data_IF_580157019063
#
_entry.id   IF_580157019063
#
_cell.length_a   1.000
_cell.length_b   1.000
_cell.length_c   1.000
_cell.angle_alpha   90.00
_cell.angle_beta   90.00
_cell.angle_gamma   90.00
#
_symmetry.space_group_name_H-M   'P 1'
#
loop_
_entity.id
_entity.type
_entity.pdbx_description
1 polymer ?
#
# COMPACT_ATOMS: atom_id res chain seq x y z
N UNK A 1 6.62 4.76 -8.40
CA UNK A 1 8.11 4.17 -8.18
C UNK A 1 7.07 2.37 -7.56
N UNK A 2 8.43 1.38 -7.17
CA UNK A 2 7.67 -0.09 -7.11
C UNK A 2 8.52 -0.02 -5.71
N UNK A 3 7.93 -0.53 -4.83
CA UNK A 3 8.40 -1.02 -3.71
C UNK A 3 8.07 -2.06 -3.11
N UNK A 4 8.33 -3.35 -2.25
CA UNK A 4 8.23 -4.46 -2.14
C UNK A 4 8.21 -4.84 -0.40
N UNK A 5 7.50 -4.77 0.26
CA UNK A 5 7.15 -4.41 1.80
C UNK A 5 6.84 -6.18 2.58
N UNK A 6 6.55 -6.51 3.57
CA UNK A 6 6.61 -7.90 4.17
C UNK A 6 5.55 -7.31 5.05
N UNK A 7 4.28 -7.92 5.35
CA UNK A 7 3.49 -7.94 6.31
C UNK A 7 3.90 -8.10 7.23
N UNK A 8 3.66 -6.99 8.75
CA UNK A 8 2.40 -5.74 8.84
C UNK A 8 3.11 -5.00 7.54
N UNK A 9 2.69 -3.93 6.95
CA UNK A 9 3.08 -3.21 5.66
C UNK A 9 3.70 -1.90 6.95
N UNK A 10 3.34 -1.63 8.12
CA UNK A 10 3.69 -0.58 8.86
C UNK A 10 3.27 0.77 8.39
N UNK A 11 2.67 0.55 8.11
CA UNK A 11 1.99 2.01 7.69
C UNK A 11 0.38 1.86 7.51
N UNK A 12 -0.12 3.20 7.36
CA UNK A 12 -1.82 3.41 7.67
C UNK A 12 -2.55 3.98 6.34
N UNK A 13 -3.28 3.49 5.31
CA UNK A 13 -3.68 4.16 4.02
C UNK A 13 -5.41 4.47 4.79
N UNK A 14 -5.32 6.08 3.77
CA UNK A 14 -6.58 6.45 3.88
C UNK A 14 -7.11 6.78 2.22
N UNK A 15 -8.42 6.42 2.40
CA UNK A 15 -9.16 7.35 1.03
C UNK A 15 -9.34 8.76 0.85
N UNK A 16 -9.18 9.52 0.04
CA UNK A 16 -10.13 11.25 0.27
C UNK A 16 -11.36 10.90 -0.63
N UNK A 17 -11.67 12.13 -0.58
CA UNK A 17 -13.23 12.31 -1.32
C UNK A 17 -12.87 12.09 -2.62
N UNK A 18 -11.97 12.25 -3.42
CA UNK A 18 -11.80 11.67 -4.87
C UNK A 18 -11.76 10.11 -5.37
N UNK A 19 -11.74 9.52 -4.04
CA UNK A 19 -11.20 7.76 -4.18
C UNK A 19 -9.41 7.53 -4.36
N UNK A 20 -8.93 8.74 -4.11
CA UNK A 20 -7.31 8.43 -4.12
C UNK A 20 -7.04 7.91 -2.73
N UNK A 21 -6.37 6.51 -2.55
CA UNK A 21 -5.83 6.15 -1.50
C UNK A 21 -4.22 6.37 -1.32
N UNK A 22 -3.87 7.46 -0.16
CA UNK A 22 -2.50 7.92 0.31
C UNK A 22 -2.31 7.01 1.75
N UNK A 23 -0.96 7.47 2.21
CA UNK A 23 -0.21 7.04 3.20
C UNK A 23 -0.47 8.09 4.51
N UNK A 24 -1.75 7.58 5.48
CA UNK A 24 -1.75 9.15 6.19
C UNK A 24 -0.29 8.80 7.19
N UNK A 25 -0.18 7.63 7.34
CA UNK A 25 0.94 7.30 8.28
C UNK A 25 2.10 6.27 8.23
N UNK A 26 3.21 6.76 8.56
CA UNK A 26 4.09 5.73 8.50
C UNK A 26 4.78 5.50 9.60
N UNK A 27 4.61 3.64 10.23
CA UNK A 27 4.90 3.59 11.69
C UNK A 27 6.49 3.41 11.93
N UNK A 28 6.94 4.09 12.48
CA UNK A 28 8.22 3.81 13.48
C UNK A 28 8.56 2.83 13.59
N UNK A 29 10.01 1.75 12.63
CA UNK A 29 10.08 0.77 13.60
C UNK A 29 9.91 -0.13 12.53
N UNK A 30 7.93 0.33 11.79
CA UNK A 30 7.53 -0.69 10.43
C UNK A 30 8.69 -0.70 9.29
N UNK A 31 8.19 -1.74 8.58
CA UNK A 31 8.20 -2.02 7.50
C UNK A 31 8.70 -1.04 6.47
N UNK A 32 7.45 -0.33 6.16
CA UNK A 32 7.63 0.95 5.46
C UNK A 32 8.75 1.95 5.76
N UNK A 33 8.68 2.35 7.08
CA UNK A 33 9.54 3.22 7.94
C UNK A 33 11.12 2.54 7.52
N UNK A 34 11.63 1.55 8.16
CA UNK A 34 12.78 0.62 7.61
C UNK A 34 13.34 0.48 6.25
N UNK A 35 12.53 0.60 5.13
CA UNK A 35 12.22 0.76 3.33
C UNK A 35 12.83 2.30 3.30
N UNK A 36 12.60 3.03 4.00
CA UNK A 36 13.51 4.79 3.54
C UNK A 36 12.54 4.72 2.01
N UNK A 37 11.55 4.23 2.00
CA UNK A 37 10.93 4.51 0.38
C UNK A 37 9.78 5.12 0.63
N UNK A 38 8.81 4.81 1.47
CA UNK A 38 7.62 5.53 1.78
C UNK A 38 7.49 6.71 2.75
N UNK A 39 7.05 7.68 2.40
CA UNK A 39 6.04 8.91 3.20
C UNK A 39 5.09 8.92 3.63
N UNK A 40 4.37 9.84 4.64
CA UNK A 40 3.20 10.34 4.30
C UNK A 40 2.60 11.49 3.51
N UNK A 41 1.66 11.23 2.92
CA UNK A 41 1.35 11.58 1.74
C UNK A 41 1.51 11.20 -0.16
N UNK A 42 2.58 9.77 -0.30
CA UNK A 42 1.91 9.39 -0.92
C UNK A 42 1.09 8.58 -1.95
N UNK A 43 0.73 8.82 -2.77
CA UNK A 43 -0.28 8.25 -3.31
C UNK A 43 0.03 6.80 -3.65
N UNK A 44 -0.93 5.63 -3.55
CA UNK A 44 -0.56 4.33 -3.72
C UNK A 44 -1.79 4.79 -5.32
N UNK A 45 -0.53 3.96 -6.01
CA UNK A 45 -1.38 3.82 -7.63
C UNK A 45 -1.57 2.30 -8.00
N UNK A 46 -1.29 1.45 -7.43
CA UNK A 46 -1.04 -0.18 -7.28
C UNK A 46 -0.51 -0.69 -6.79
N UNK A 47 -1.12 -1.79 -6.49
CA UNK A 47 -0.64 -3.23 -5.24
C UNK A 47 -0.80 -4.44 -6.26
N UNK A 48 0.01 -5.49 -5.61
CA UNK A 48 -0.19 -6.75 -5.98
C UNK A 48 -1.33 -7.77 -5.41
N UNK A 49 -1.69 -8.69 -5.68
CA UNK A 49 -2.92 -9.05 -5.07
C UNK A 49 -2.29 -10.81 -5.66
N UNK A 50 -3.00 -11.82 -4.83
CA UNK A 50 -2.55 -13.24 -5.06
C UNK A 50 -4.07 -13.68 -5.30
N UNK A 51 -3.65 -14.51 -6.65
CA UNK A 51 -5.53 -14.72 -7.05
C UNK A 51 -4.86 -16.44 -7.44
N UNK A 52 -6.04 -17.34 -7.03
CA UNK A 52 -5.72 -18.62 -7.55
C UNK A 52 -6.82 -19.14 -8.80
N UNK A 53 -6.26 -19.97 -9.64
CA UNK A 53 -7.04 -20.41 -10.53
C UNK A 53 -8.15 -21.37 -10.85
N UNK A 54 -7.74 -22.60 -9.69
CA UNK A 54 -8.91 -23.46 -8.79
C UNK A 54 -8.82 -23.77 -7.73
N UNK A 55 -9.96 -24.20 -6.83
CA UNK A 55 -9.99 -24.72 -5.89
C UNK A 55 -10.78 -25.79 -5.86
N UNK A 56 -9.55 -26.95 -5.12
CA UNK A 56 -10.50 -28.47 -5.14
C UNK A 56 -10.46 -28.64 -4.00
N UNK A 57 -11.56 -29.62 -3.12
CA UNK A 57 -11.33 -30.53 -1.90
C UNK A 57 -10.78 -31.76 -1.60
N UNK A 58 -10.25 -32.07 -1.19
CA UNK A 58 -9.64 -33.26 -1.06
C UNK A 58 -9.69 -33.54 0.55
N UNK A 59 -10.58 -34.96 0.77
CA UNK A 59 -10.28 -35.22 2.44
C UNK A 59 -10.56 -34.17 3.74
N UNK A 60 -11.73 -33.43 3.03
CA UNK A 60 -11.83 -32.16 4.25
C UNK A 60 -10.81 -30.80 4.03
N UNK A 61 -9.76 -31.40 3.18
CA UNK A 61 -8.86 -30.22 3.06
C UNK A 61 -8.93 -29.24 1.45
N UNK A 62 -9.31 -27.87 1.75
CA UNK A 62 -9.13 -26.88 0.78
C UNK A 62 -7.91 -26.93 -0.02
N UNK A 63 -7.97 -27.39 -0.94
CA UNK A 63 -6.41 -27.12 -2.02
C UNK A 63 -6.88 -25.95 -3.46
N UNK A 64 -5.93 -24.95 -2.51
CA UNK A 64 -5.90 -23.86 -4.02
C UNK A 64 -4.50 -24.19 -4.79
N UNK A 65 -4.94 -24.38 -6.29
CA UNK A 65 -3.90 -24.15 -7.24
C UNK A 65 -3.71 -23.13 -8.21
N UNK A 66 -2.53 -23.05 -8.91
CA UNK A 66 -2.36 -21.61 -9.89
C UNK A 66 -2.43 -20.71 -9.33
N UNK A 67 -1.53 -20.75 -8.34
CA UNK A 67 -1.40 -19.06 -7.56
C UNK A 67 -0.43 -18.36 -8.84
N UNK A 68 -1.57 -17.65 -8.69
CA UNK A 68 -0.29 -15.79 -9.36
C UNK A 68 -0.58 -14.72 -8.94
N UNK A 69 0.70 -13.58 -8.93
CA UNK A 69 0.51 -12.12 -8.31
C UNK A 69 0.16 -11.54 -9.31
N UNK A 70 -0.81 -11.24 -9.62
CA UNK A 70 -1.20 -9.98 -10.33
C UNK A 70 -0.78 -8.48 -10.25
N UNK A 71 -0.94 -7.80 -10.61
CA UNK A 71 -1.44 -6.05 -10.53
C UNK A 71 -2.42 -5.57 -10.56
N UNK A 72 -3.11 -4.84 -9.37
CA UNK A 72 -4.40 -3.96 -9.47
C UNK A 72 -4.03 -2.78 -9.29
N UNK A 73 -5.22 -1.89 -10.44
CA UNK A 73 -4.65 -0.56 -9.85
C UNK A 73 -5.20 0.32 -9.05
N UNK A 74 -5.29 0.68 -8.78
CA UNK A 74 -5.91 1.17 -6.94
C UNK A 74 -6.93 2.10 -8.22
N UNK A 75 -6.54 2.78 -9.18
CA UNK A 75 -7.73 3.98 -10.01
C UNK A 75 -9.15 3.37 -9.91
N UNK A 76 -9.71 3.92 -9.61
CA UNK A 76 -11.60 3.40 -9.53
C UNK A 76 -11.58 2.24 -9.19
N UNK A 77 -10.62 1.66 -7.97
CA UNK A 77 -11.50 0.68 -7.21
C UNK A 77 -11.82 0.95 -5.82
N UNK A 78 -12.15 0.36 -5.20
CA UNK A 78 -12.95 0.65 -3.51
C UNK A 78 -11.85 0.61 -2.94
N UNK A 79 -11.53 0.86 -1.86
CA UNK A 79 -11.06 1.18 -0.83
C UNK A 79 -10.73 -0.47 -0.48
N UNK A 80 -11.58 -1.23 0.04
CA UNK A 80 -12.12 -2.08 0.70
C UNK A 80 -11.54 -3.48 -0.20
N UNK A 81 -11.60 -3.19 -1.41
CA UNK A 81 -10.84 -3.95 -2.87
C UNK A 81 -9.43 -3.95 -2.81
N UNK A 82 -8.78 -3.08 -2.50
CA UNK A 82 -7.51 -2.54 -2.35
C UNK A 82 -6.92 -3.00 -1.12
N UNK A 83 -7.50 -3.20 -0.03
CA UNK A 83 -7.57 -3.65 1.09
C UNK A 83 -7.28 -5.18 1.22
N UNK A 84 -8.30 -5.82 0.28
CA UNK A 84 -8.13 -7.11 0.10
C UNK A 84 -7.35 -7.71 -0.67
N UNK A 85 -7.07 -6.99 -2.04
CA UNK A 85 -5.89 -7.46 -2.86
C UNK A 85 -4.58 -7.90 -1.51
N UNK A 86 -3.89 -6.51 -0.70
CA UNK A 86 -2.99 -6.18 -0.18
C UNK A 86 -3.10 -7.45 1.12
N UNK A 87 -4.30 -7.93 1.30
CA UNK A 87 -4.47 -8.69 2.19
C UNK A 87 -4.42 -10.20 1.85
N UNK A 88 -4.35 -10.68 0.38
CA UNK A 88 -4.18 -11.80 -0.12
C UNK A 88 -2.60 -12.54 -0.17
N UNK A 89 -2.01 -11.87 0.56
CA UNK A 89 -0.57 -12.53 0.62
C UNK A 89 -0.17 -12.82 1.66
N UNK A 90 0.55 -14.40 2.15
CA UNK A 90 0.55 -15.10 3.04
C UNK A 90 1.77 -14.65 3.65
N UNK A 91 2.37 -14.48 5.19
CA UNK A 91 2.95 -13.99 5.84
C UNK A 91 4.54 -14.28 5.14
N UNK A 92 5.06 -15.44 4.56
CA UNK A 92 6.22 -15.35 3.67
C UNK A 92 6.43 -14.41 2.13
N UNK A 93 5.53 -13.71 1.77
CA UNK A 93 5.28 -13.22 0.48
C UNK A 93 5.15 -11.57 0.94
N UNK A 94 5.98 -11.18 0.14
CA UNK A 94 6.12 -9.63 -0.01
C UNK A 94 4.91 -9.20 -0.87
N UNK A 95 4.18 -7.99 -0.38
CA UNK A 95 3.03 -7.06 -1.42
C UNK A 95 4.23 -6.41 -1.89
N UNK A 96 3.91 -5.95 -2.93
CA UNK A 96 4.54 -5.21 -4.56
C UNK A 96 3.59 -3.88 -4.61
N UNK A 97 3.79 -3.08 -4.02
CA UNK A 97 3.04 -1.55 -4.21
C UNK A 97 3.82 -0.27 -5.17
N UNK A 98 3.00 -0.13 -5.90
CA UNK A 98 3.22 1.16 -7.01
C UNK A 98 2.98 2.12 -6.16
N UNK A 99 3.57 3.31 -5.87
CA UNK A 99 3.66 4.63 -4.80
C UNK A 99 4.06 5.74 -6.28
N UNK A 100 3.03 6.85 -5.95
CA UNK A 100 3.63 7.97 -6.67
C UNK A 100 3.69 9.12 -5.39
N UNK A 101 4.99 9.37 -5.78
CA UNK A 101 5.99 10.68 -4.65
C UNK A 101 4.95 12.26 -4.83
N UNK A 102 4.52 12.37 -3.52
CA UNK A 102 3.37 13.68 -3.97
C UNK A 102 4.48 14.70 -3.60
N UNK A 103 4.85 15.82 -3.67
CA UNK A 103 5.57 16.74 -3.00
C UNK A 103 4.63 17.30 -1.70
N UNK A 104 5.87 17.35 -1.08
CA UNK A 104 5.96 18.03 0.56
C UNK A 104 5.49 19.21 0.03
N UNK A 105 3.67 19.60 0.57
CA UNK A 105 4.00 20.95 0.96
C UNK A 105 5.24 21.49 1.82
N UNK A 106 6.11 22.37 1.37
CA UNK A 106 6.95 22.78 2.32
C UNK A 106 6.53 24.36 2.57
N UNK A 107 5.94 23.74 4.48
CA UNK A 107 6.25 24.75 5.07
C UNK A 107 7.06 25.34 5.23
N UNK A 108 7.44 26.49 4.15
CA UNK A 108 8.83 27.77 4.16
C UNK A 108 7.41 29.20 4.21
N UNK A 109 7.13 29.21 5.42
CA UNK A 109 6.58 30.86 5.89
C UNK A 109 7.14 31.13 6.59
N UNK A 110 8.45 31.59 5.81
CA UNK A 110 9.62 32.63 6.51
C UNK A 110 8.86 33.52 6.04
N UNK A 111 7.97 34.48 6.99
CA UNK A 111 8.44 36.08 7.57
C UNK A 111 8.77 36.75 8.45
N UNK A 112 10.11 36.94 8.30
CA UNK A 112 11.01 37.85 9.15
C UNK A 112 10.75 39.08 9.11
N UNK A 113 10.39 39.64 10.49
CA UNK A 113 10.98 40.51 10.53
C UNK A 113 10.07 42.43 10.33
N UNK A 114 9.54 43.29 11.27
CA UNK A 114 9.47 44.48 11.79
C UNK A 114 9.96 44.84 13.21
N UNK A 115 10.92 45.33 13.48
CA UNK A 115 11.34 45.61 14.42
C UNK A 115 10.43 47.14 14.76
N UNK A 116 9.89 47.70 15.32
CA UNK A 116 10.09 48.78 15.92
C UNK A 116 9.52 49.13 17.22
#
# INVERSE_FOLDING_TARGET
MKVELSKPLGMILEEDKSGNIFVAEVLKGGNADKSGLIDVGDQLIATSAIVYGSEDYYQGVRVRKGMQVVRLSVFGEKFDTVMAAIGTHPAHMKVTLEIQKCARPTSTDENNGVAN
#
